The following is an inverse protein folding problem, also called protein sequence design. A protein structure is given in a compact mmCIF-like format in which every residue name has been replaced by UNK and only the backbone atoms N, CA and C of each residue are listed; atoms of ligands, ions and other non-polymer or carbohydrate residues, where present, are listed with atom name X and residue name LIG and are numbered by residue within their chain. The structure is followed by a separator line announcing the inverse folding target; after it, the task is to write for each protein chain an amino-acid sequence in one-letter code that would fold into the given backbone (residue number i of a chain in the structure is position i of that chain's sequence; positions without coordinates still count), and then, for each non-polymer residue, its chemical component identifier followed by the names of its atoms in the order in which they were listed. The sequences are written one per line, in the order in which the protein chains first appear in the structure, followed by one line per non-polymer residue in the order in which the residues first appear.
data_IF_363864470620
#
_entry.id   IF_363864470620
#
_cell.length_a   1.000
_cell.length_b   1.000
_cell.length_c   1.000
_cell.angle_alpha   90.00
_cell.angle_beta   90.00
_cell.angle_gamma   90.00
#
_symmetry.space_group_name_H-M   'P 1'
#
loop_
_entity.id
_entity.type
_entity.pdbx_description
1 polymer ?
#
# COMPACT_ATOMS: atom_id res chain seq x y z
N UNK A 1 -2.34 -13.06 7.59
CA UNK A 1 -3.48 -12.54 6.87
C UNK A 1 -2.15 -12.18 5.78
N UNK A 2 -2.94 -12.42 4.07
CA UNK A 2 -2.28 -12.56 3.28
C UNK A 2 -3.26 -11.67 1.96
N UNK A 3 -2.22 -10.74 1.25
CA UNK A 3 -2.96 -9.67 0.38
C UNK A 3 -3.95 -9.67 -0.78
N UNK A 4 -4.94 -9.70 -0.66
CA UNK A 4 -5.77 -10.61 -1.65
C UNK A 4 -6.46 -9.43 -3.09
N UNK A 5 -6.44 -8.21 -2.79
CA UNK A 5 -6.76 -7.16 -3.76
C UNK A 5 -5.98 -5.61 -2.85
N UNK A 6 -5.50 -4.94 -3.95
CA UNK A 6 -5.54 -3.23 -4.18
C UNK A 6 -6.74 -2.68 -5.21
N UNK A 7 -7.40 -1.90 -4.64
CA UNK A 7 -8.37 -1.01 -5.30
C UNK A 7 -8.24 0.33 -5.56
N UNK A 8 -7.86 1.28 -6.08
CA UNK A 8 -7.97 2.89 -5.74
C UNK A 8 -8.81 3.12 -5.04
N UNK A 9 -8.54 4.27 -4.03
CA UNK A 9 -8.73 4.66 -3.03
C UNK A 9 -8.85 6.24 -3.07
N UNK A 10 -9.38 7.20 -2.40
CA UNK A 10 -9.89 8.15 -2.59
C UNK A 10 -8.21 9.16 -2.22
N UNK A 11 -8.58 10.07 -2.70
CA UNK A 11 -6.76 11.24 -3.35
C UNK A 11 -5.73 10.37 -3.40
N UNK A 12 -5.77 9.66 -4.31
CA UNK A 12 -4.50 8.40 -5.12
C UNK A 12 -4.11 7.73 -4.04
N UNK A 13 -5.05 7.18 -2.77
CA UNK A 13 -4.76 6.16 -1.63
C UNK A 13 -4.77 4.79 -2.67
N UNK A 14 -4.30 3.56 -1.93
CA UNK A 14 -4.87 2.46 -2.20
C UNK A 14 -5.64 1.60 -1.21
N UNK A 15 -6.88 1.38 -1.44
CA UNK A 15 -7.69 0.31 -0.68
C UNK A 15 -6.97 -1.27 -0.47
N UNK A 16 -6.72 -1.99 0.55
CA UNK A 16 -5.94 -3.05 0.61
C UNK A 16 -6.69 -3.44 0.71
N UNK A 17 -6.82 -4.93 0.80
CA UNK A 17 -7.80 -6.25 1.02
C UNK A 17 -6.73 -7.07 1.44
N UNK A 18 -6.84 -7.50 3.06
CA UNK A 18 -6.10 -8.90 3.12
C UNK A 18 -6.99 -9.77 4.15
N UNK A 19 -6.80 -10.82 3.53
CA UNK A 19 -8.07 -12.23 3.95
C UNK A 19 -6.68 -13.33 4.64
N UNK A 20 -7.53 -13.67 5.73
CA UNK A 20 -7.07 -14.84 6.69
C UNK A 20 -7.11 -15.86 6.25
N UNK A 21 -6.69 -16.89 5.14
CA UNK A 21 -7.40 -18.17 4.62
C UNK A 21 -7.98 -19.28 5.33
N UNK A 22 -7.68 -18.87 6.96
CA UNK A 22 -7.70 -19.98 7.84
C UNK A 22 -9.42 -19.59 8.25
N UNK A 23 -9.31 -18.17 8.47
CA UNK A 23 -10.71 -17.91 9.20
C UNK A 23 -11.60 -16.95 8.42
N UNK A 24 -11.39 -16.52 7.24
CA UNK A 24 -12.09 -15.97 6.14
C UNK A 24 -11.94 -14.43 6.94
N UNK A 25 -11.61 -13.85 7.82
CA UNK A 25 -11.51 -12.33 8.32
C UNK A 25 -10.70 -11.73 7.09
N UNK A 26 -11.63 -10.47 6.71
CA UNK A 26 -11.13 -9.81 5.87
C UNK A 26 -11.08 -8.66 6.76
N UNK A 27 -9.67 -7.88 6.24
CA UNK A 27 -8.83 -6.52 7.16
C UNK A 27 -9.01 -5.59 5.71
N UNK A 28 -9.62 -4.34 5.55
CA UNK A 28 -9.01 -3.37 4.94
C UNK A 28 -8.36 -2.11 5.02
N UNK A 29 -7.64 -1.67 4.51
CA UNK A 29 -6.56 -0.88 4.71
C UNK A 29 -6.69 0.12 3.99
N UNK A 30 -6.37 1.39 4.27
CA UNK A 30 -6.27 2.68 3.53
C UNK A 30 -4.90 3.06 3.49
N UNK A 31 -3.63 2.56 2.57
CA UNK A 31 -2.37 2.85 2.07
C UNK A 31 -2.28 4.09 1.17
N UNK A 32 -1.74 5.01 1.94
CA UNK A 32 -1.42 6.75 1.58
C UNK A 32 -0.22 6.19 0.59
N UNK A 33 -0.20 7.41 -0.35
CA UNK A 33 0.38 7.32 -1.39
C UNK A 33 2.06 7.06 -1.05
N UNK A 34 2.96 6.16 -1.17
CA UNK A 34 4.51 6.00 -0.46
C UNK A 34 5.24 7.13 -0.59
N UNK A 35 5.09 8.04 -1.37
CA UNK A 35 5.72 9.42 -1.58
C UNK A 35 5.13 10.09 -0.87
N UNK A 36 3.74 10.54 -0.15
CA UNK A 36 3.36 11.35 0.46
C UNK A 36 3.56 10.67 2.10
N UNK A 37 4.10 9.35 1.86
CA UNK A 37 4.20 8.70 3.28
C UNK A 37 5.03 9.39 4.32
N UNK A 38 4.84 9.72 5.34
CA UNK A 38 6.03 10.34 6.60
C UNK A 38 7.53 9.42 6.85
N UNK A 39 7.54 8.34 6.06
CA UNK A 39 8.40 7.50 6.16
C UNK A 39 9.26 7.21 5.12
N UNK A 40 9.85 7.93 4.51
CA UNK A 40 10.61 8.70 3.10
C UNK A 40 12.42 8.01 2.85
N UNK A 41 12.36 6.97 3.70
CA UNK A 41 13.36 6.18 3.75
C UNK A 41 14.30 5.76 2.31
N UNK A 42 12.94 5.52 0.86
CA UNK A 42 13.58 5.23 -0.26
C UNK A 42 13.16 6.40 -1.08
N UNK A 43 12.77 7.58 -0.50
CA UNK A 43 13.33 8.74 -1.50
C UNK A 43 14.20 9.19 -0.89
N UNK A 44 14.86 8.68 -0.11
CA UNK A 44 16.60 9.45 0.50
C UNK A 44 17.45 8.56 -0.35
N UNK A 45 17.09 7.08 -1.00
CA UNK A 45 17.93 6.28 -1.83
C UNK A 45 18.87 6.79 -2.51
N UNK A 46 18.64 8.26 -3.41
CA UNK A 46 19.17 9.02 -4.40
C UNK A 46 19.38 7.91 -5.35
N UNK A 47 17.87 7.11 -6.07
CA UNK A 47 17.99 6.56 -7.09
C UNK A 47 16.91 7.34 -7.80
N UNK A 48 17.68 7.57 -9.15
CA UNK A 48 16.85 8.34 -10.50
C UNK A 48 15.94 7.38 -10.88
N UNK A 49 14.74 7.98 -11.84
CA UNK A 49 14.46 6.87 -12.92
C UNK A 49 15.84 6.77 -14.08
N UNK A 50 15.47 5.86 -15.07
CA UNK A 50 16.30 6.20 -16.10
C UNK A 50 15.99 6.80 -17.26
N UNK A 51 17.28 7.47 -17.90
CA UNK A 51 17.09 8.33 -18.96
C UNK A 51 16.53 7.80 -20.00
#
# INVERSE_FOLDING_TARGET
MMLARIEPGPAGSDLRTFECPKCEHVHKVLAQDPFLSANTGWSQSGLSPPK
#
